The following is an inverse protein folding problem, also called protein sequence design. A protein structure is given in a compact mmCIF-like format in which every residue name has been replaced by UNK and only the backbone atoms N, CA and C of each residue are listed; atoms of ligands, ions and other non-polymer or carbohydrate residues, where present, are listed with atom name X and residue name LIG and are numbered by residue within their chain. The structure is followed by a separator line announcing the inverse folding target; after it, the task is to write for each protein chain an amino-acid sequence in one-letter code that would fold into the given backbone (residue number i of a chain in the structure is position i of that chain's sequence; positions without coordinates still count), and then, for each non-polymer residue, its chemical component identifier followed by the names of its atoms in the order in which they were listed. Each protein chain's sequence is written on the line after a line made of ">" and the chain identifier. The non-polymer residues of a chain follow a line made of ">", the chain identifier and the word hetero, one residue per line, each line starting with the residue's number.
data_IF_531574431022
#
_entry.id   IF_531574431022
#
_cell.length_a   1.000
_cell.length_b   1.000
_cell.length_c   1.000
_cell.angle_alpha   90.00
_cell.angle_beta   90.00
_cell.angle_gamma   90.00
#
_symmetry.space_group_name_H-M   'P 1'
#
loop_
_entity.id
_entity.type
_entity.pdbx_description
1 polymer ?
#
# COMPACT_ATOMS: atom_id res chain seq x y z
N UNK A 1 -43.03 20.75 22.68
CA UNK A 1 -41.78 21.27 22.17
C UNK A 1 -40.69 19.87 22.78
N UNK A 2 -39.83 19.56 21.80
CA UNK A 2 -38.38 18.86 21.81
C UNK A 2 -37.73 19.58 21.96
N UNK A 3 -36.63 20.37 23.26
CA UNK A 3 -36.17 20.72 23.29
C UNK A 3 -34.80 20.97 22.49
N UNK A 4 -34.52 21.77 21.57
CA UNK A 4 -33.33 21.85 20.37
C UNK A 4 -32.03 21.79 21.25
N UNK A 5 -31.30 20.56 21.95
CA UNK A 5 -30.19 20.25 22.72
C UNK A 5 -29.17 20.31 21.45
N UNK A 6 -28.75 21.54 21.58
CA UNK A 6 -27.50 21.97 20.85
C UNK A 6 -26.76 20.14 21.05
N UNK A 7 -26.68 19.19 19.97
CA UNK A 7 -26.13 18.18 20.08
C UNK A 7 -24.54 18.83 19.68
N UNK A 8 -23.63 18.19 21.21
CA UNK A 8 -22.51 18.71 21.33
C UNK A 8 -21.60 17.15 20.20
N UNK A 9 -22.31 16.52 19.80
CA UNK A 9 -21.83 15.18 19.07
C UNK A 9 -21.33 15.93 17.91
N UNK A 10 -20.09 16.48 17.28
CA UNK A 10 -19.40 16.74 16.31
C UNK A 10 -19.34 15.39 15.23
N UNK A 11 -19.52 14.22 15.71
CA UNK A 11 -19.30 12.99 15.08
C UNK A 11 -19.92 11.83 15.53
N UNK A 12 -20.39 10.91 14.52
CA UNK A 12 -21.20 9.93 14.45
C UNK A 12 -20.88 8.27 14.48
N UNK A 13 -20.63 7.65 15.32
CA UNK A 13 -20.17 6.13 15.37
C UNK A 13 -21.50 5.46 15.05
N UNK A 14 -21.42 4.43 13.92
CA UNK A 14 -22.00 3.19 13.83
C UNK A 14 -21.96 2.04 13.76
N UNK A 15 -22.14 1.03 14.41
CA UNK A 15 -21.75 -0.05 14.26
C UNK A 15 -22.73 -1.48 14.07
N UNK A 16 -22.36 -2.44 12.83
CA UNK A 16 -23.39 -3.00 12.29
C UNK A 16 -23.96 -4.07 13.70
N UNK A 17 -25.22 -3.83 13.70
CA UNK A 17 -26.16 -4.80 14.64
C UNK A 17 -26.05 -4.57 16.04
N UNK A 18 -25.51 -3.31 16.16
CA UNK A 18 -25.37 -2.51 17.67
C UNK A 18 -26.34 -1.58 17.52
N UNK A 19 -27.42 -1.90 18.46
CA UNK A 19 -28.71 -0.89 18.46
C UNK A 19 -28.10 0.38 19.78
N UNK A 20 -27.27 -0.03 20.12
CA UNK A 20 -27.34 0.98 21.53
C UNK A 20 -26.68 2.45 21.09
N UNK A 21 -26.70 3.03 21.96
CA UNK A 21 -26.41 4.55 21.19
C UNK A 21 -25.02 4.54 21.67
N UNK A 22 -24.27 5.10 20.82
CA UNK A 22 -22.56 5.45 20.65
C UNK A 22 -22.26 6.43 20.92
N UNK A 23 -22.16 7.25 22.09
CA UNK A 23 -21.90 9.07 22.25
C UNK A 23 -20.34 8.59 21.77
N UNK A 24 -19.46 9.45 20.59
CA UNK A 24 -18.50 9.47 20.30
C UNK A 24 -18.18 10.62 21.31
N UNK A 25 -16.57 10.50 22.41
CA UNK A 25 -15.99 11.40 22.90
C UNK A 25 -14.67 12.14 22.23
N UNK A 26 -13.88 10.91 21.83
CA UNK A 26 -12.61 11.29 20.69
C UNK A 26 -12.48 9.98 19.75
N UNK A 27 -11.85 10.82 19.16
CA UNK A 27 -11.23 9.66 18.18
C UNK A 27 -9.32 10.33 18.15
N UNK A 28 -9.07 9.33 17.51
CA UNK A 28 -7.25 9.87 16.90
C UNK A 28 -7.36 8.73 15.75
N UNK A 29 -7.27 9.27 14.63
CA UNK A 29 -6.66 8.75 13.55
C UNK A 29 -5.92 9.07 12.26
N UNK A 30 -4.81 7.52 12.20
CA UNK A 30 -3.76 7.59 11.31
C UNK A 30 -3.92 7.23 9.94
N UNK A 31 -3.82 7.58 8.54
CA UNK A 31 -4.01 7.63 7.69
C UNK A 31 -2.82 7.39 6.56
N UNK A 32 -2.11 6.93 5.28
CA UNK A 32 -1.44 6.94 4.77
C UNK A 32 -1.49 6.46 3.42
N UNK A 33 -1.07 7.06 2.10
CA UNK A 33 -0.89 6.55 1.00
C UNK A 33 -0.44 4.68 1.59
N UNK A 34 -0.49 4.11 0.85
CA UNK A 34 -0.60 2.70 0.90
C UNK A 34 -0.27 1.76 2.20
N UNK A 35 -1.26 2.44 3.19
CA UNK A 35 -1.22 1.61 4.35
C UNK A 35 -2.73 1.86 5.38
N UNK A 36 -2.94 0.61 5.46
CA UNK A 36 -3.96 0.37 5.92
C UNK A 36 -4.56 1.59 7.00
N UNK A 37 -5.85 2.27 6.89
CA UNK A 37 -5.90 3.33 8.21
C UNK A 37 -6.19 2.49 9.50
N UNK A 38 -6.06 3.68 10.37
CA UNK A 38 -6.39 3.23 11.95
C UNK A 38 -7.10 4.23 12.71
N UNK A 39 -8.62 3.70 13.44
CA UNK A 39 -8.68 4.77 13.87
C UNK A 39 -9.06 4.40 15.28
N UNK A 40 -8.69 4.95 16.53
CA UNK A 40 -9.38 4.88 17.80
C UNK A 40 -10.45 5.45 18.27
N UNK A 41 -11.18 4.98 18.24
CA UNK A 41 -12.71 5.69 18.66
C UNK A 41 -12.70 5.64 20.06
N UNK A 42 -12.91 6.87 21.18
CA UNK A 42 -13.43 6.39 22.45
C UNK A 42 -14.72 6.88 22.31
N UNK A 43 -15.67 5.83 23.10
CA UNK A 43 -16.93 6.39 22.97
C UNK A 43 -17.73 6.30 24.68
N UNK A 44 -18.64 6.57 24.78
CA UNK A 44 -19.85 5.78 26.15
C UNK A 44 -20.85 5.18 25.32
N UNK A 45 -21.67 4.32 26.37
CA UNK A 45 -23.23 4.21 26.34
C UNK A 45 -23.48 3.90 27.34
N UNK A 46 -24.59 3.89 27.65
CA UNK A 46 -25.66 3.61 28.32
C UNK A 46 -25.63 2.00 28.58
N UNK A 47 -25.52 1.98 27.61
CA UNK A 47 -25.46 -0.08 28.04
C UNK A 47 -24.34 -0.56 28.24
N UNK A 48 -24.03 -1.41 29.29
CA UNK A 48 -23.43 -2.06 30.30
C UNK A 48 -22.79 -2.94 29.56
N UNK A 49 -23.67 -3.56 28.91
CA UNK A 49 -23.44 -4.83 28.17
C UNK A 49 -22.82 -5.39 27.31
N UNK A 50 -22.27 -4.32 26.14
CA UNK A 50 -21.83 -4.10 25.15
C UNK A 50 -20.65 -5.44 24.79
N UNK A 51 -20.81 -6.59 23.99
CA UNK A 51 -19.57 -7.48 24.60
C UNK A 51 -18.18 -7.56 23.09
N UNK A 52 -17.77 -8.32 23.07
CA UNK A 52 -16.88 -8.73 21.41
C UNK A 52 -17.20 -8.60 20.66
N UNK A 53 -18.10 -10.18 21.16
CA UNK A 53 -19.10 -10.63 19.92
C UNK A 53 -20.18 -9.63 19.36
N UNK A 54 -21.03 -8.47 19.91
CA UNK A 54 -21.65 -7.28 19.24
C UNK A 54 -20.22 -6.55 18.59
N UNK A 55 -19.05 -6.36 19.28
CA UNK A 55 -18.35 -5.63 18.25
C UNK A 55 -17.01 -6.02 17.11
N UNK A 56 -16.54 -7.08 17.52
CA UNK A 56 -14.98 -7.74 16.58
C UNK A 56 -16.05 -7.66 15.63
N UNK A 57 -15.29 -7.68 13.92
CA UNK A 57 -15.23 -8.19 12.95
C UNK A 57 -16.62 -7.23 12.25
N UNK A 58 -17.52 -6.76 12.96
CA UNK A 58 -18.67 -5.87 12.74
C UNK A 58 -17.81 -4.62 11.56
N UNK A 59 -18.79 -4.62 10.65
CA UNK A 59 -18.73 -3.19 9.71
C UNK A 59 -19.36 -1.81 10.87
N UNK A 60 -18.36 -1.06 10.43
CA UNK A 60 -18.68 -0.08 11.17
C UNK A 60 -18.08 1.30 10.46
N UNK A 61 -18.72 2.68 10.97
CA UNK A 61 -18.77 3.89 10.40
C UNK A 61 -18.24 4.60 11.75
N UNK A 62 -17.10 5.75 11.28
CA UNK A 62 -17.30 7.16 11.32
C UNK A 62 -17.70 8.23 10.65
N UNK A 63 -18.89 9.32 11.10
CA UNK A 63 -18.74 10.09 10.15
C UNK A 63 -18.52 11.29 10.93
N UNK A 64 -17.42 12.18 10.30
CA UNK A 64 -17.22 13.27 10.73
C UNK A 64 -18.65 14.28 9.79
N UNK A 65 -18.21 15.08 11.20
CA UNK A 65 -19.80 16.36 10.83
C UNK A 65 -19.00 17.68 10.76
N UNK A 66 -19.72 18.76 10.03
CA UNK A 66 -19.21 20.06 10.40
C UNK A 66 -20.13 20.84 10.47
N UNK A 67 -19.94 22.09 11.30
CA UNK A 67 -21.28 23.06 10.98
C UNK A 67 -21.26 23.60 9.79
N UNK A 68 -22.26 23.44 9.27
CA UNK A 68 -22.79 24.55 7.80
C UNK A 68 -23.58 25.62 8.12
N UNK A 69 -22.94 26.70 7.61
CA UNK A 69 -24.14 27.87 7.85
C UNK A 69 -25.19 27.85 7.02
N UNK A 70 -26.57 27.84 7.68
CA UNK A 70 -27.54 27.33 6.42
C UNK A 70 -28.63 28.95 6.73
N UNK A 71 -27.92 30.45 6.78
CA UNK A 71 -28.31 31.60 7.11
C UNK A 71 -28.61 31.88 8.72
N UNK A 72 -29.23 33.13 8.77
CA UNK A 72 -29.64 34.10 9.68
C UNK A 72 -28.80 33.28 11.26
N UNK A 73 -27.38 32.76 10.81
CA UNK A 73 -27.16 32.85 11.92
C UNK A 73 -27.22 31.50 12.46
N UNK A 74 -27.72 30.58 11.83
CA UNK A 74 -27.83 28.97 12.51
C UNK A 74 -26.68 28.18 11.55
N UNK A 75 -26.12 27.24 11.98
CA UNK A 75 -25.07 26.14 12.09
C UNK A 75 -25.63 25.29 12.45
N UNK A 76 -25.99 24.32 10.98
CA UNK A 76 -26.03 22.69 11.33
C UNK A 76 -25.35 21.69 11.29
N UNK A 77 -24.58 21.25 11.97
CA UNK A 77 -24.21 19.82 12.01
C UNK A 77 -24.58 18.70 11.12
N UNK A 78 -23.27 18.93 9.53
CA UNK A 78 -24.06 17.94 8.08
C UNK A 78 -22.55 16.63 8.24
N UNK A 79 -22.96 16.25 8.17
CA UNK A 79 -22.06 15.09 7.59
C UNK A 79 -21.53 15.45 6.13
N UNK A 80 -19.43 15.44 6.52
CA UNK A 80 -19.41 16.01 5.65
C UNK A 80 -18.22 14.89 4.94
N UNK A 81 -17.55 13.76 5.93
CA UNK A 81 -17.15 12.50 5.39
C UNK A 81 -17.39 11.23 6.03
N UNK A 82 -17.58 10.54 5.81
CA UNK A 82 -17.64 9.01 6.33
C UNK A 82 -16.22 7.92 5.98
N UNK A 83 -15.78 7.60 7.11
CA UNK A 83 -14.30 6.52 7.11
C UNK A 83 -15.74 5.25 7.70
N UNK A 84 -15.83 3.97 6.58
CA UNK A 84 -15.66 2.98 6.90
C UNK A 84 -14.43 1.75 6.56
N UNK A 85 -15.51 0.92 7.42
CA UNK A 85 -14.32 0.00 7.64
C UNK A 85 -14.90 -0.89 9.13
N UNK A 86 -14.01 -2.00 9.61
CA UNK A 86 -14.30 -3.22 10.26
C UNK A 86 -13.72 -2.68 11.77
N UNK A 87 -14.62 -3.65 12.53
CA UNK A 87 -14.24 -3.19 13.89
C UNK A 87 -13.03 -4.46 14.20
N UNK A 88 -11.63 -3.83 14.18
CA UNK A 88 -10.13 -4.63 14.96
C UNK A 88 -9.89 -4.66 16.14
N UNK A 89 -10.12 -3.85 17.53
CA UNK A 89 -10.09 -4.20 18.23
C UNK A 89 -11.37 -2.99 19.28
N UNK A 90 -11.54 -3.70 20.00
CA UNK A 90 -12.64 -3.18 21.25
C UNK A 90 -12.27 -3.33 22.64
N UNK A 91 -12.33 -2.45 23.37
CA UNK A 91 -11.95 -1.95 24.89
C UNK A 91 -12.87 -1.51 25.87
N UNK A 92 -13.43 -1.90 26.58
CA UNK A 92 -14.02 -1.57 28.34
C UNK A 92 -13.33 -0.32 28.80
N UNK A 93 -12.72 0.32 28.80
CA UNK A 93 -11.69 1.67 29.49
C UNK A 93 -12.35 1.98 31.10
N UNK A 94 -13.80 2.22 31.18
CA UNK A 94 -14.15 2.29 32.63
C UNK A 94 -15.63 1.84 32.62
N UNK A 95 -16.72 1.87 34.23
CA UNK A 95 -17.79 1.80 34.22
C UNK A 95 -18.31 2.54 35.15
N UNK A 96 -19.70 3.82 34.86
CA UNK A 96 -19.87 4.02 35.77
C UNK A 96 -21.36 3.59 36.28
N UNK A 97 -21.86 4.16 37.14
CA UNK A 97 -23.64 3.57 37.34
C UNK A 97 -24.43 3.97 36.14
N UNK A 98 -24.20 5.15 35.18
CA UNK A 98 -25.49 5.74 34.64
C UNK A 98 -24.16 5.36 32.36
N UNK A 99 -23.59 5.04 32.61
CA UNK A 99 -22.99 4.76 31.30
C UNK A 99 -21.29 3.95 31.75
N UNK A 100 -20.93 3.54 30.31
CA UNK A 100 -19.89 2.48 29.95
C UNK A 100 -18.82 3.64 29.26
N UNK A 101 -17.71 3.53 29.49
CA UNK A 101 -16.64 4.21 28.68
C UNK A 101 -16.12 3.12 28.10
N UNK A 102 -15.94 2.74 26.49
CA UNK A 102 -15.61 2.03 25.63
C UNK A 102 -14.34 2.76 24.97
N UNK A 103 -13.80 1.77 23.98
CA UNK A 103 -12.94 2.21 22.89
C UNK A 103 -12.93 1.12 21.76
N UNK A 104 -12.91 1.52 20.55
CA UNK A 104 -12.81 0.74 19.19
C UNK A 104 -11.78 0.91 18.36
N UNK A 105 -11.35 -0.08 17.65
CA UNK A 105 -10.26 0.38 16.13
C UNK A 105 -11.02 0.23 15.30
N UNK A 106 -10.84 0.84 14.37
CA UNK A 106 -12.16 0.68 13.48
C UNK A 106 -10.76 1.48 12.15
N UNK A 107 -10.62 -0.10 11.24
CA UNK A 107 -9.51 -0.21 10.06
C UNK A 107 -10.37 -0.84 8.76
N UNK A 108 -9.70 -0.63 7.40
CA UNK A 108 -10.08 -1.28 6.69
C UNK A 108 -9.77 -2.55 6.44
N UNK A 109 -10.81 -3.68 5.81
CA UNK A 109 -10.61 -4.82 5.77
C UNK A 109 -9.65 -5.30 5.29
N UNK A 110 -8.44 -4.74 4.41
CA UNK A 110 -7.68 -4.91 4.08
C UNK A 110 -6.54 -4.91 5.41
N UNK A 111 -6.40 -4.39 6.46
CA UNK A 111 -5.95 -4.40 7.81
C UNK A 111 -5.63 -5.92 8.00
N UNK A 112 -6.87 -6.81 7.90
CA UNK A 112 -6.96 -7.78 8.74
C UNK A 112 -6.35 -8.88 7.74
N UNK A 113 -5.78 -9.16 6.67
CA UNK A 113 -4.71 -9.69 6.02
C UNK A 113 -3.15 -9.87 6.62
N UNK A 114 -3.49 -9.00 7.70
CA UNK A 114 -1.71 -9.66 8.42
C UNK A 114 -2.51 -10.68 9.30
N UNK A 115 -3.38 -11.09 9.36
CA UNK A 115 -3.52 -12.42 10.34
C UNK A 115 -3.12 -13.57 9.69
N UNK A 116 -3.33 -13.67 8.01
CA UNK A 116 -2.65 -14.49 7.42
C UNK A 116 -1.49 -14.79 6.83
N UNK A 117 -1.10 -15.95 7.44
CA UNK A 117 0.79 -15.90 6.79
C UNK A 117 0.87 -17.10 6.33
N UNK A 118 1.35 -16.87 5.30
CA UNK A 118 1.45 -18.09 4.14
C UNK A 118 2.79 -18.06 3.72
N UNK A 119 2.70 -19.83 2.83
CA UNK A 119 4.23 -19.64 1.98
C UNK A 119 3.28 -20.11 0.84
N UNK A 120 3.27 -19.25 0.04
CA UNK A 120 2.71 -20.04 -2.01
C UNK A 120 3.51 -19.56 -3.00
N UNK A 121 3.18 -20.50 -3.92
CA UNK A 121 3.74 -20.25 -5.15
C UNK A 121 3.35 -19.68 -6.00
N UNK A 122 3.09 -18.56 -7.19
CA UNK A 122 2.80 -18.08 -8.28
C UNK A 122 3.65 -18.08 -9.60
N UNK A 123 2.78 -18.85 -10.89
CA UNK A 123 3.42 -18.61 -11.61
C UNK A 123 2.73 -17.91 -13.06
N UNK A 124 3.79 -17.36 -13.54
CA UNK A 124 2.65 -16.99 -14.54
C UNK A 124 1.45 -16.16 -14.74
N UNK A 125 1.51 -15.29 -13.94
CA UNK A 125 1.04 -14.05 -13.07
C UNK A 125 1.54 -12.72 -12.81
N UNK A 126 0.81 -11.45 -13.32
CA UNK A 126 1.63 -10.22 -13.03
C UNK A 126 1.11 -10.01 -11.33
N UNK A 127 1.94 -9.07 -11.22
CA UNK A 127 1.61 -8.51 -9.82
C UNK A 127 0.16 -7.82 -9.20
N UNK A 128 -0.58 -7.29 -10.51
CA UNK A 128 -2.15 -7.02 -10.32
C UNK A 128 -2.93 -8.37 -10.15
N UNK A 129 -2.84 -9.30 -10.59
CA UNK A 129 -2.99 -10.78 -10.92
C UNK A 129 -3.12 -11.57 -9.81
N UNK A 130 -2.13 -11.18 -9.32
CA UNK A 130 -1.50 -12.20 -7.84
C UNK A 130 -2.07 -11.70 -7.08
N UNK A 131 -2.41 -10.06 -6.64
CA UNK A 131 -2.85 -9.32 -5.46
C UNK A 131 -4.63 -9.78 -5.25
N UNK A 132 -5.19 -9.56 -6.57
CA UNK A 132 -6.25 -9.98 -6.87
C UNK A 132 -6.92 -11.14 -6.61
N UNK A 133 -5.74 -12.16 -7.08
CA UNK A 133 -5.85 -13.68 -6.68
C UNK A 133 -6.39 -13.98 -4.56
N UNK A 134 -5.53 -13.09 -4.51
CA UNK A 134 -5.54 -13.34 -2.78
C UNK A 134 -6.56 -12.22 -2.54
N UNK A 135 -7.11 -11.35 -2.87
CA UNK A 135 -8.30 -10.66 -1.67
C UNK A 135 -9.43 -11.55 -2.97
N UNK A 136 -9.76 -12.01 -3.86
CA UNK A 136 -10.80 -13.11 -4.04
C UNK A 136 -10.54 -14.13 -3.46
N UNK A 137 -10.22 -14.82 -3.18
CA UNK A 137 -10.34 -16.45 -3.62
C UNK A 137 -9.67 -16.60 -2.01
N UNK A 138 -8.43 -16.02 -1.27
CA UNK A 138 -8.24 -16.48 -0.07
C UNK A 138 -9.05 -15.18 0.98
N UNK A 139 -9.41 -14.25 0.94
CA UNK A 139 -9.91 -13.36 1.46
C UNK A 139 -11.79 -13.16 1.19
N UNK A 140 -11.58 -13.77 -0.21
CA UNK A 140 -13.50 -13.04 -0.10
C UNK A 140 -14.40 -11.83 -0.46
N UNK A 141 -13.11 -10.78 -0.89
CA UNK A 141 -13.60 -9.81 -1.39
C UNK A 141 -13.93 -9.60 -2.62
N UNK A 142 -15.31 -8.93 -3.14
CA UNK A 142 -15.53 -8.89 -3.95
C UNK A 142 -15.21 -7.85 -5.14
N UNK A 143 -15.63 -8.00 -6.37
CA UNK A 143 -15.18 -6.37 -7.22
C UNK A 143 -15.88 -5.17 -6.92
N UNK A 144 -16.51 -4.54 -6.11
CA UNK A 144 -17.02 -3.86 -4.79
C UNK A 144 -15.98 -3.30 -4.12
N UNK A 145 -15.61 -4.27 -3.34
CA UNK A 145 -14.47 -4.10 -2.35
C UNK A 145 -13.15 -3.40 -2.87
N UNK A 146 -12.68 -3.50 -3.93
CA UNK A 146 -11.44 -3.26 -4.16
C UNK A 146 -11.46 -2.80 -5.95
N UNK A 147 -10.71 -1.42 -6.42
CA UNK A 147 -10.55 -1.18 -7.79
C UNK A 147 -9.10 -1.26 -8.03
N UNK A 148 -8.96 -1.73 -8.77
CA UNK A 148 -7.67 -1.08 -10.24
C UNK A 148 -7.77 0.14 -11.05
N UNK A 149 -7.45 0.82 -10.78
CA UNK A 149 -7.01 2.30 -11.79
C UNK A 149 -5.31 2.11 -12.15
N UNK A 150 -6.00 1.49 -13.18
CA UNK A 150 -4.03 1.20 -13.70
C UNK A 150 -4.21 1.62 -15.10
N UNK A 151 -2.98 2.73 -14.95
CA UNK A 151 -2.69 3.23 -16.80
C UNK A 151 -1.42 2.34 -17.19
N UNK A 152 -0.82 1.27 -16.82
CA UNK A 152 -0.23 0.67 -17.37
C UNK A 152 -0.39 -0.92 -17.40
N UNK A 153 0.24 -1.75 -18.25
CA UNK A 153 -0.36 -3.35 -18.40
C UNK A 153 1.20 -3.91 -17.95
N UNK A 154 1.22 -4.43 -16.81
CA UNK A 154 2.31 -5.19 -16.10
C UNK A 154 2.49 -6.39 -16.64
N UNK A 155 3.68 -6.84 -16.64
CA UNK A 155 3.94 -8.43 -17.64
C UNK A 155 3.45 -9.39 -16.52
N UNK A 156 3.44 -10.69 -17.23
CA UNK A 156 3.46 -12.11 -15.94
C UNK A 156 4.66 -11.99 -16.04
N UNK A 157 5.16 -12.35 -14.44
CA UNK A 157 6.06 -13.01 -14.00
C UNK A 157 6.01 -14.46 -14.14
N UNK A 158 7.51 -15.21 -14.70
CA UNK A 158 7.42 -17.04 -14.45
C UNK A 158 7.10 -17.46 -13.27
N UNK A 159 7.41 -16.80 -11.91
CA UNK A 159 7.18 -17.42 -10.86
C UNK A 159 7.31 -16.27 -9.45
N UNK A 160 6.63 -16.00 -8.73
CA UNK A 160 6.72 -15.20 -7.96
C UNK A 160 6.53 -15.86 -5.92
N UNK A 161 7.65 -16.08 -5.38
CA UNK A 161 7.25 -16.73 -3.96
C UNK A 161 6.83 -16.07 -2.60
N UNK A 162 5.69 -16.10 -2.25
CA UNK A 162 5.47 -15.77 -0.46
C UNK A 162 5.60 -16.77 0.09
N UNK A 163 7.15 -16.41 0.96
CA UNK A 163 7.41 -17.02 2.61
C UNK A 163 7.60 -16.41 3.19
N UNK A 164 7.29 -17.12 4.08
CA UNK A 164 6.98 -16.23 5.67
C UNK A 164 6.44 -15.47 6.01
N UNK A 165 5.74 -14.50 4.94
CA UNK A 165 5.26 -13.18 5.07
C UNK A 165 3.71 -13.93 5.21
N UNK A 166 3.05 -12.53 6.13
CA UNK A 166 1.30 -12.30 5.93
C UNK A 166 1.25 -11.85 4.83
N UNK A 167 -0.59 -11.86 4.40
CA UNK A 167 -0.62 -11.58 3.01
C UNK A 167 -0.72 -10.07 3.00
N UNK A 168 -1.08 -9.38 3.61
CA UNK A 168 -1.16 -7.82 3.68
C UNK A 168 1.09 -7.18 3.33
N UNK A 169 1.34 -8.11 4.08
CA UNK A 169 2.98 -7.71 3.86
C UNK A 169 3.49 -8.23 2.42
N UNK A 170 2.94 -9.09 1.88
CA UNK A 170 3.68 -9.48 0.59
C UNK A 170 2.74 -8.79 -0.61
N UNK A 171 1.61 -8.29 -0.38
CA UNK A 171 0.13 -7.56 -1.25
C UNK A 171 1.07 -6.12 -1.68
N UNK A 172 1.37 -5.66 0.14
CA UNK A 172 2.12 -4.49 0.03
C UNK A 172 3.87 -4.52 -0.67
N UNK A 173 4.41 -5.25 -0.25
CA UNK A 173 5.74 -5.41 -1.44
C UNK A 173 5.15 -5.46 -2.78
N UNK A 174 4.42 -6.61 -2.96
CA UNK A 174 4.96 -6.58 -4.67
C UNK A 174 4.22 -5.34 -5.42
N UNK A 175 3.15 -4.84 -4.65
CA UNK A 175 2.98 -3.51 -5.10
C UNK A 175 3.86 -2.15 -4.92
N UNK A 176 4.29 -2.30 -4.36
CA UNK A 176 5.32 -1.24 -4.05
C UNK A 176 6.61 -1.45 -4.92
N UNK A 177 7.37 -2.91 -4.65
CA UNK A 177 8.04 -2.92 -6.15
C UNK A 177 7.72 -2.64 -7.64
N UNK A 178 6.37 -2.73 -7.96
CA UNK A 178 5.93 -2.10 -9.12
C UNK A 178 5.37 -0.32 -9.10
N UNK A 179 5.79 -0.03 -7.98
CA UNK A 179 5.25 1.61 -8.53
C UNK A 179 3.53 1.49 -7.89
N UNK A 180 2.91 0.68 -7.72
CA UNK A 180 1.52 0.80 -7.37
C UNK A 180 1.20 1.16 -6.23
N UNK A 181 0.39 2.11 -5.74
CA UNK A 181 -0.06 2.98 -4.52
C UNK A 181 -1.35 2.86 -4.49
N UNK A 182 -1.69 2.59 -3.03
CA UNK A 182 -3.14 2.65 -2.82
C UNK A 182 -3.77 3.35 -1.88
N UNK A 183 -5.16 4.06 -1.69
CA UNK A 183 -5.88 4.57 -0.95
C UNK A 183 -7.10 4.05 -0.21
N UNK A 184 -8.15 4.76 0.36
CA UNK A 184 -9.49 3.58 0.82
C UNK A 184 -10.21 4.81 0.52
N UNK A 185 -11.05 4.25 0.21
CA UNK A 185 -12.46 5.12 0.00
C UNK A 185 -13.22 4.41 0.71
N UNK A 186 -14.88 5.62 0.82
CA UNK A 186 -15.83 4.65 1.39
C UNK A 186 -17.25 4.95 0.23
N UNK A 187 -17.83 3.41 0.21
CA UNK A 187 -19.25 3.46 -0.15
C UNK A 187 -20.28 3.61 0.37
N UNK A 188 -20.72 4.95 0.89
CA UNK A 188 -21.86 4.81 1.43
C UNK A 188 -22.97 4.44 1.49
N UNK A 189 -23.43 3.64 0.07
CA UNK A 189 -24.35 2.88 -0.17
C UNK A 189 -24.45 1.62 0.05
N UNK A 190 -23.39 1.31 0.40
CA UNK A 190 -23.23 -0.50 0.70
C UNK A 190 -22.63 -0.52 2.06
N UNK A 191 -21.94 0.49 2.76
CA UNK A 191 -21.39 0.52 4.21
C UNK A 191 -20.44 -0.45 4.14
N UNK A 192 -19.27 -0.15 3.06
CA UNK A 192 -17.82 -0.67 2.81
C UNK A 192 -16.68 0.13 2.73
N UNK A 193 -15.79 -0.25 2.56
CA UNK A 193 -14.55 0.54 2.44
C UNK A 193 -13.88 -0.30 1.05
N UNK A 194 -13.29 0.76 0.65
CA UNK A 194 -13.07 -0.12 -1.09
C UNK A 194 -11.54 0.67 -1.11
N UNK A 195 -10.46 -0.40 -1.14
CA UNK A 195 -9.22 -0.30 -1.86
C UNK A 195 -9.40 0.49 -3.31
N UNK A 196 -8.34 1.30 -3.41
CA UNK A 196 -8.22 2.09 -4.75
C UNK A 196 -6.48 1.89 -5.27
N UNK A 197 -6.19 1.32 -6.35
CA UNK A 197 -4.86 0.74 -6.64
C UNK A 197 -4.45 0.93 -7.64
N UNK A 198 -3.43 2.32 -7.70
CA UNK A 198 -3.19 3.34 -8.58
C UNK A 198 -1.83 3.18 -8.83
N UNK A 199 -1.27 3.98 -10.22
CA UNK A 199 -0.22 3.54 -10.96
C UNK A 199 0.58 5.09 -11.36
N UNK A 200 -0.49 6.06 -11.45
CA UNK A 200 0.13 7.38 -11.68
C UNK A 200 -0.54 8.25 -11.05
N UNK A 201 -0.19 9.35 -11.43
CA UNK A 201 -0.80 10.86 -11.06
C UNK A 201 -2.16 11.07 -11.24
N UNK A 202 -2.95 10.05 -12.43
CA UNK A 202 -4.11 10.09 -12.87
C UNK A 202 -5.25 9.54 -11.40
N UNK A 203 -4.44 8.83 -10.48
CA UNK A 203 -5.27 8.43 -9.88
C UNK A 203 -5.27 9.59 -8.53
N UNK A 204 -4.96 11.03 -8.79
CA UNK A 204 -5.47 11.97 -7.66
C UNK A 204 -6.41 12.37 -7.52
N UNK A 205 -7.00 12.69 -6.37
CA UNK A 205 -8.21 13.63 -6.68
C UNK A 205 -7.45 14.87 -6.34
N UNK A 206 -8.06 16.44 -7.25
CA UNK A 206 -7.75 17.38 -7.17
C UNK A 206 -9.17 17.99 -6.91
N UNK A 207 -9.00 19.46 -6.69
CA UNK A 207 -9.64 20.16 -6.32
C UNK A 207 -10.17 20.75 -5.36
N UNK A 208 -9.38 20.43 -4.62
CA UNK A 208 -9.27 21.12 -2.51
C UNK A 208 -8.75 22.42 -2.74
N UNK A 209 -8.94 23.27 -2.36
CA UNK A 209 -8.57 24.57 -1.97
C UNK A 209 -8.50 25.02 -0.87
N UNK A 210 -7.65 25.48 0.30
CA UNK A 210 -8.16 26.26 1.22
C UNK A 210 -6.50 27.07 1.28
N UNK A 211 -7.25 28.25 2.09
CA UNK A 211 -6.49 29.70 2.67
C UNK A 211 -5.36 28.86 3.73
N UNK A 212 -4.66 29.91 3.24
CA UNK A 212 -3.24 30.15 4.61
C UNK A 212 -3.50 30.98 5.82
N UNK A 213 -3.60 30.75 7.15
CA UNK A 213 -3.69 31.49 7.89
C UNK A 213 -2.36 31.64 8.98
N UNK A 214 -2.04 32.69 8.85
CA UNK A 214 -0.76 32.59 9.79
C UNK A 214 -1.17 32.24 10.91
N UNK A 215 0.21 32.26 12.11
CA UNK A 215 0.30 31.43 13.25
C UNK A 215 -0.61 32.83 14.74
N UNK A 216 -0.37 33.55 14.14
CA UNK A 216 -1.04 34.77 14.85
C UNK A 216 -2.26 35.11 14.25
N UNK A 217 -2.86 34.48 13.31
CA UNK A 217 -4.02 35.53 12.96
C UNK A 217 -5.58 34.70 13.69
N UNK A 218 -6.49 35.19 14.21
CA UNK A 218 -7.67 34.96 14.80
C UNK A 218 -8.02 33.97 13.95
N UNK A 219 -8.53 32.95 14.42
CA UNK A 219 -9.60 31.87 13.78
C UNK A 219 -10.33 32.77 12.71
N UNK A 220 -10.40 32.40 11.36
CA UNK A 220 -11.01 33.08 10.30
C UNK A 220 -12.40 32.10 10.37
N UNK A 221 -13.27 32.62 11.82
CA UNK A 221 -14.58 32.13 11.99
C UNK A 221 -15.83 31.70 11.16
N UNK A 222 -15.05 29.93 10.94
CA UNK A 222 -15.98 29.52 9.58
C UNK A 222 -15.91 28.95 8.26
N UNK A 223 -14.66 29.33 8.14
CA UNK A 223 -14.02 29.12 7.23
C UNK A 223 -12.70 27.61 7.21
N UNK A 224 -12.61 26.36 6.59
CA UNK A 224 -11.39 25.56 6.59
C UNK A 224 -9.73 26.35 6.31
N UNK A 225 -9.03 26.05 6.88
CA UNK A 225 -7.64 26.56 6.75
C UNK A 225 -6.65 26.19 7.08
N UNK A 226 -5.08 26.20 6.52
CA UNK A 226 -4.35 25.58 6.69
C UNK A 226 -3.50 26.78 7.65
N UNK A 227 -2.78 26.08 8.11
CA UNK A 227 -1.76 27.02 9.23
C UNK A 227 -0.25 25.53 9.81
N UNK A 228 0.63 26.29 10.50
CA UNK A 228 1.94 25.93 10.89
C UNK A 228 2.92 25.08 9.65
N UNK A 229 2.63 25.30 8.39
CA UNK A 229 3.43 25.11 7.30
C UNK A 229 4.83 24.88 7.54
N UNK A 230 5.27 23.98 7.49
CA UNK A 230 6.60 23.86 7.39
C UNK A 230 7.19 22.70 6.12
N UNK A 231 8.42 23.64 5.46
CA UNK A 231 8.74 23.03 4.30
C UNK A 231 9.87 22.44 4.68
N UNK A 232 10.13 21.24 4.62
CA UNK A 232 11.64 20.73 4.29
C UNK A 232 12.55 20.40 3.19
N UNK A 233 13.87 20.63 3.15
CA UNK A 233 14.28 20.07 1.71
C UNK A 233 15.50 19.27 2.06
N UNK A 234 15.80 18.19 1.52
CA UNK A 234 17.27 17.22 1.74
C UNK A 234 17.93 17.14 0.29
N UNK A 235 19.14 16.89 0.39
CA UNK A 235 19.49 16.25 -0.69
C UNK A 235 19.27 14.84 -0.97
N UNK A 236 19.20 14.09 -1.88
CA UNK A 236 18.54 13.24 -2.69
C UNK A 236 19.66 12.84 -3.52
N UNK A 237 19.57 11.38 -3.74
CA UNK A 237 20.56 10.82 -4.95
C UNK A 237 20.47 11.64 -6.45
N UNK A 238 21.37 11.66 -6.82
CA UNK A 238 20.77 12.43 -8.70
C UNK A 238 20.56 11.18 -9.41
N UNK A 239 21.19 10.16 -9.77
CA UNK A 239 20.44 9.07 -10.42
C UNK A 239 20.88 7.88 -9.82
N UNK A 240 19.96 6.90 -10.14
CA UNK A 240 19.66 5.84 -10.00
C UNK A 240 20.08 4.46 -11.43
N UNK A 241 21.03 3.41 -10.97
CA UNK A 241 21.63 3.04 -11.94
C UNK A 241 21.44 1.27 -11.44
N UNK A 242 20.92 0.57 -12.48
CA UNK A 242 20.59 -0.84 -11.89
C UNK A 242 21.05 -1.60 -12.98
N UNK A 243 21.44 -3.31 -12.75
CA UNK A 243 21.92 -4.06 -13.52
C UNK A 243 21.38 -5.60 -12.66
N UNK A 244 20.98 -6.25 -14.21
CA UNK A 244 21.10 -7.45 -13.51
C UNK A 244 21.73 -8.59 -14.32
N UNK A 245 21.53 -10.36 -14.50
CA UNK A 245 21.88 -10.84 -14.80
C UNK A 245 20.70 -11.62 -15.48
N UNK A 246 20.43 -11.86 -16.87
CA UNK A 246 19.64 -13.14 -17.18
C UNK A 246 20.04 -14.26 -17.89
N UNK A 247 20.46 -15.58 -17.54
CA UNK A 247 21.21 -16.62 -18.00
C UNK A 247 20.91 -17.02 -18.68
N UNK A 248 19.30 -16.97 -19.79
CA UNK A 248 19.03 -17.17 -20.49
C UNK A 248 19.20 -16.13 -22.01
N UNK A 249 20.00 -14.86 -21.89
CA UNK A 249 20.59 -14.12 -22.16
C UNK A 249 21.91 -13.59 -22.08
N UNK A 250 22.71 -14.86 -21.83
CA UNK A 250 23.57 -14.31 -20.53
C UNK A 250 24.73 -12.84 -21.87
N UNK A 251 24.73 -12.95 -22.65
CA UNK A 251 25.59 -11.82 -23.01
C UNK A 251 24.49 -10.71 -23.16
N UNK A 252 23.64 -10.58 -22.89
CA UNK A 252 22.70 -8.70 -23.29
C UNK A 252 23.34 -8.09 -22.31
N UNK A 253 23.39 -6.90 -22.26
CA UNK A 253 23.44 -5.60 -21.51
C UNK A 253 22.41 -5.51 -20.80
N UNK A 254 22.60 -5.67 -19.46
CA UNK A 254 21.20 -5.71 -18.60
C UNK A 254 21.17 -4.43 -17.56
N UNK A 255 22.31 -3.21 -17.91
CA UNK A 255 22.46 -2.04 -17.26
C UNK A 255 21.43 -1.04 -17.74
N UNK A 256 20.90 -0.36 -16.69
CA UNK A 256 20.20 0.95 -16.72
C UNK A 256 20.20 1.83 -15.99
N UNK A 257 20.33 3.17 -16.60
CA UNK A 257 20.57 4.48 -15.77
C UNK A 257 19.64 5.34 -15.94
N UNK A 258 19.19 5.85 -14.96
CA UNK A 258 18.02 7.01 -14.90
C UNK A 258 18.00 8.03 -14.18
N UNK A 259 18.11 9.22 -14.55
CA UNK A 259 17.82 10.88 -14.01
C UNK A 259 16.64 11.48 -14.31
N UNK A 260 15.90 11.26 -13.60
CA UNK A 260 14.49 11.75 -13.87
C UNK A 260 14.41 13.24 -13.78
N UNK A 261 15.57 14.15 -13.35
CA UNK A 261 15.37 15.57 -12.88
C UNK A 261 16.20 15.94 -14.10
N UNK A 262 17.03 15.64 -14.81
CA UNK A 262 17.99 15.68 -15.95
C UNK A 262 19.14 16.71 -15.46
N UNK A 263 19.94 16.09 -14.31
CA UNK A 263 21.09 17.08 -13.80
C UNK A 263 20.73 18.29 -12.91
N UNK A 264 19.53 18.06 -12.18
CA UNK A 264 19.20 19.29 -10.93
C UNK A 264 20.39 19.51 -9.93
N UNK A 265 20.58 20.55 -9.60
CA UNK A 265 22.02 21.07 -8.99
C UNK A 265 21.40 20.56 -7.10
N UNK A 266 20.52 20.42 -6.72
CA UNK A 266 20.03 20.26 -5.78
C UNK A 266 20.54 18.27 -5.52
N UNK A 267 20.61 17.98 -6.29
CA UNK A 267 21.11 16.26 -6.04
C UNK A 267 21.75 16.20 -6.24
N UNK A 268 22.52 14.64 -5.68
CA UNK A 268 24.04 14.29 -5.74
C UNK A 268 24.27 12.69 -5.57
N UNK A 269 25.04 12.59 -6.16
CA UNK A 269 25.49 10.97 -5.87
C UNK A 269 24.79 10.01 -6.96
N UNK A 270 24.68 8.59 -6.92
CA UNK A 270 24.39 7.56 -7.79
C UNK A 270 23.86 6.49 -6.57
N UNK A 271 22.90 5.61 -6.91
CA UNK A 271 22.48 5.05 -5.96
C UNK A 271 22.25 4.13 -7.26
N UNK A 272 23.51 2.52 -7.03
CA UNK A 272 23.73 1.76 -7.48
C UNK A 272 22.57 0.22 -7.15
N UNK A 273 21.62 -0.45 -8.16
CA UNK A 273 21.36 -1.24 -7.34
C UNK A 273 21.26 -2.41 -8.43
N UNK A 274 21.34 -3.81 -7.86
CA UNK A 274 21.60 -5.29 -8.44
C UNK A 274 20.77 -6.14 -8.24
N UNK A 275 20.23 -6.71 -9.49
CA UNK A 275 19.18 -7.57 -9.28
C UNK A 275 17.77 -7.82 -8.58
N UNK A 276 17.03 -7.02 -9.37
CA UNK A 276 15.60 -6.88 -9.65
C UNK A 276 14.98 -7.27 -10.17
N UNK A 277 15.75 -8.24 -11.13
CA UNK A 277 15.05 -9.91 -11.18
C UNK A 277 13.94 -9.29 -12.72
N UNK A 278 14.54 -8.37 -13.81
CA UNK A 278 14.35 -8.12 -14.76
C UNK A 278 14.33 -9.12 -15.72
N UNK A 279 13.86 -8.89 -17.00
CA UNK A 279 14.46 -9.49 -18.38
C UNK A 279 15.23 -9.18 -18.98
N UNK A 280 14.85 -7.40 -19.23
CA UNK A 280 15.45 -6.84 -20.57
C UNK A 280 15.51 -5.36 -19.56
N UNK A 281 16.15 -4.57 -19.83
CA UNK A 281 17.17 -3.12 -19.58
C UNK A 281 16.52 -2.45 -19.98
N UNK A 282 15.39 -1.88 -21.36
CA UNK A 282 14.47 -1.14 -21.69
C UNK A 282 15.64 -0.05 -22.21
N UNK A 283 14.72 1.04 -22.39
CA UNK A 283 15.06 2.69 -23.03
C UNK A 283 14.56 3.45 -21.43
N UNK A 284 16.27 3.38 -21.34
CA UNK A 284 16.20 4.84 -19.35
C UNK A 284 15.73 6.28 -20.48
N UNK A 285 15.95 6.61 -21.97
CA UNK A 285 15.47 7.68 -21.91
C UNK A 285 14.03 7.68 -22.36
N UNK A 286 13.01 6.69 -22.25
CA UNK A 286 11.96 6.96 -22.46
C UNK A 286 11.14 7.81 -20.95
N UNK A 287 9.99 8.65 -21.23
CA UNK A 287 9.84 8.68 -19.69
C UNK A 287 8.72 7.97 -19.13
N UNK A 288 8.42 6.96 -20.00
CA UNK A 288 7.43 5.80 -19.55
C UNK A 288 7.82 4.22 -20.18
N UNK A 289 8.99 3.69 -19.61
CA UNK A 289 9.46 2.93 -19.56
C UNK A 289 8.89 1.50 -19.20
N UNK A 290 9.12 0.33 -20.21
CA UNK A 290 8.32 -0.71 -20.26
C UNK A 290 7.93 -1.22 -18.93
N UNK A 291 6.94 -1.47 -18.55
CA UNK A 291 6.73 -2.07 -16.86
C UNK A 291 7.53 -2.77 -16.87
N UNK A 292 8.57 -3.13 -15.59
CA UNK A 292 9.25 -4.42 -14.97
C UNK A 292 10.67 -4.34 -16.00
N UNK A 293 10.94 -3.57 -16.68
CA UNK A 293 12.44 -3.39 -17.31
C UNK A 293 13.47 -3.14 -16.41
N UNK A 294 14.47 -3.01 -16.55
CA UNK A 294 15.66 -2.33 -15.71
C UNK A 294 15.14 -0.58 -15.93
N UNK A 295 15.31 0.00 -16.63
CA UNK A 295 14.76 1.45 -16.67
C UNK A 295 13.44 2.11 -15.86
N UNK A 296 12.46 1.13 -15.79
CA UNK A 296 11.25 1.49 -15.34
C UNK A 296 11.51 0.97 -13.58
N UNK A 297 12.89 -0.12 -13.07
CA UNK A 297 13.02 -0.16 -11.64
C UNK A 297 14.17 1.17 -11.22
N UNK A 298 14.60 1.70 -12.14
CA UNK A 298 15.93 2.46 -11.80
C UNK A 298 14.73 3.61 -12.13
N UNK A 299 13.65 4.13 -13.08
CA UNK A 299 12.67 5.29 -13.13
C UNK A 299 12.28 5.16 -11.25
N UNK A 300 11.36 4.13 -10.93
CA UNK A 300 10.77 4.05 -9.76
C UNK A 300 11.55 4.47 -8.74
N UNK A 301 12.40 3.86 -8.54
CA UNK A 301 13.69 3.93 -7.33
C UNK A 301 14.50 5.68 -7.29
N UNK A 302 14.94 6.20 -8.54
CA UNK A 302 14.78 7.63 -8.30
C UNK A 302 13.35 8.34 -7.77
N UNK A 303 12.10 8.13 -8.60
CA UNK A 303 11.08 8.89 -7.91
C UNK A 303 11.30 8.73 -6.21
N UNK A 304 11.24 7.75 -6.14
CA UNK A 304 11.44 7.37 -4.44
C UNK A 304 12.12 8.43 -3.89
N UNK A 305 13.48 8.15 -4.17
CA UNK A 305 14.76 9.13 -3.69
C UNK A 305 14.00 10.66 -3.79
N UNK A 306 13.59 11.11 -4.70
CA UNK A 306 12.68 12.43 -5.22
C UNK A 306 11.46 12.89 -4.36
N UNK A 307 10.82 11.55 -3.81
CA UNK A 307 9.69 11.97 -2.91
C UNK A 307 10.16 12.32 -1.35
N UNK A 308 11.42 12.14 -1.31
CA UNK A 308 12.29 12.62 0.04
C UNK A 308 13.31 13.59 0.12
N UNK A 309 13.09 14.40 -1.30
CA UNK A 309 14.02 15.41 -1.06
C UNK A 309 13.12 16.84 -0.66
N UNK A 310 11.88 16.95 -1.05
CA UNK A 310 11.15 18.17 -0.66
C UNK A 310 9.54 17.78 0.31
N UNK A 311 9.70 17.94 0.81
CA UNK A 311 8.36 17.85 1.70
C UNK A 311 7.57 18.88 2.62
N UNK A 312 6.02 18.78 2.87
CA UNK A 312 5.69 19.75 3.61
C UNK A 312 4.78 19.18 4.60
N UNK A 313 4.83 19.73 5.79
CA UNK A 313 3.94 19.38 7.27
C UNK A 313 3.15 20.44 7.37
N UNK A 314 1.82 20.56 7.55
CA UNK A 314 0.96 21.34 8.08
C UNK A 314 0.26 21.00 8.71
N UNK A 315 -1.02 21.97 9.31
CA UNK A 315 -2.17 21.62 10.54
C UNK A 315 -3.37 22.22 9.57
N UNK A 316 -4.46 21.45 9.43
CA UNK A 316 -5.31 21.81 8.98
C UNK A 316 -6.78 21.71 9.61
N UNK A 317 -7.75 22.29 9.63
CA UNK A 317 -9.42 22.15 10.01
C UNK A 317 -10.27 21.37 9.31
N UNK A 318 -9.82 21.27 8.13
CA UNK A 318 -10.60 20.43 7.04
C UNK A 318 -11.26 19.01 7.65
N UNK A 319 -12.07 18.76 7.71
CA UNK A 319 -12.40 17.60 7.69
C UNK A 319 -12.69 16.17 6.32
N UNK A 320 -12.85 17.02 5.24
CA UNK A 320 -12.94 15.94 4.16
C UNK A 320 -11.24 15.75 3.73
N UNK A 321 -10.38 16.12 4.18
CA UNK A 321 -8.77 16.25 3.66
C UNK A 321 -8.13 14.46 4.04
N UNK A 322 -7.87 13.71 2.64
CA UNK A 322 -7.46 12.34 2.74
C UNK A 322 -6.47 12.56 1.87
N UNK A 323 -5.74 10.96 2.10
CA UNK A 323 -4.28 10.92 1.23
C UNK A 323 -4.56 10.54 -0.10
N UNK A 324 -3.85 10.93 -0.66
CA UNK A 324 -4.11 10.98 -2.38
C UNK A 324 -5.42 12.29 -3.11
N UNK A 325 -5.31 13.01 -2.13
CA UNK A 325 -5.90 14.28 -2.90
C UNK A 325 -4.94 15.44 -2.78
N UNK A 326 -5.20 16.25 -4.03
CA UNK A 326 -4.18 17.28 -3.93
C UNK A 326 -4.34 18.87 -3.33
N UNK A 327 -4.08 19.32 -2.43
CA UNK A 327 -4.55 20.33 -1.60
C UNK A 327 -3.82 21.53 -2.55
N UNK A 328 -4.30 22.88 -3.03
CA UNK A 328 -3.87 23.91 -3.43
C UNK A 328 -3.86 24.92 -1.89
N UNK A 329 -3.17 25.26 -1.38
CA UNK A 329 -2.86 26.44 -0.33
C UNK A 329 -2.92 27.74 -1.06
N UNK A 330 -3.75 28.67 -0.82
CA UNK A 330 -4.11 29.94 -1.26
C UNK A 330 -3.33 31.20 0.11
N UNK A 331 -2.53 32.24 -0.54
CA UNK A 331 -1.94 33.04 0.23
C UNK A 331 -0.91 32.22 1.21
N UNK A 332 0.07 33.45 2.13
CA UNK A 332 1.31 32.29 2.16
C UNK A 332 2.54 33.10 1.59
N UNK A 333 3.13 33.09 2.12
CA UNK A 333 4.64 33.43 1.84
C UNK A 333 5.05 32.29 1.23
N UNK A 334 4.90 30.82 2.80
CA UNK A 334 5.21 30.00 2.67
C UNK A 334 4.89 29.13 1.59
N UNK A 335 4.23 29.03 0.61
CA UNK A 335 3.46 28.12 -0.29
C UNK A 335 4.40 28.78 -1.66
N UNK A 336 5.36 29.20 -1.86
CA UNK A 336 6.29 29.00 -2.83
C UNK A 336 7.10 28.53 -3.50
N UNK A 337 7.39 28.17 -4.71
CA UNK A 337 8.08 27.30 -5.49
C UNK A 337 7.10 25.87 -5.79
N UNK A 338 7.63 24.72 -5.37
CA UNK A 338 7.49 23.43 -5.64
C UNK A 338 6.29 23.10 -5.38
N UNK A 339 5.35 23.80 -4.29
CA UNK A 339 4.22 23.60 -3.96
C UNK A 339 3.25 24.51 -4.90
N UNK A 340 3.56 25.33 -5.89
CA UNK A 340 2.67 26.09 -6.29
C UNK A 340 1.36 25.64 -6.97
N UNK A 341 1.77 24.11 -7.63
CA UNK A 341 0.58 23.54 -8.26
C UNK A 341 0.30 22.80 -7.09
N UNK A 342 0.38 22.75 -5.95
CA UNK A 342 -0.48 22.05 -5.12
C UNK A 342 0.05 21.00 -4.35
N UNK A 343 -0.16 20.43 -3.23
CA UNK A 343 0.84 19.38 -1.93
C UNK A 343 -0.18 18.25 -2.38
N UNK A 344 0.37 17.06 -2.79
CA UNK A 344 -0.54 15.55 -2.66
C UNK A 344 -0.42 15.15 -1.07
N UNK A 345 -0.88 15.15 -0.53
CA UNK A 345 -0.99 14.53 0.49
C UNK A 345 -0.68 13.25 1.13
N UNK A 346 0.27 12.45 1.40
CA UNK A 346 0.46 11.22 1.55
C UNK A 346 0.51 10.48 2.88
N UNK A 347 0.17 11.91 4.43
CA UNK A 347 -0.23 10.98 5.25
C UNK A 347 -0.83 11.90 5.68
N UNK A 348 -1.65 11.74 7.21
CA UNK A 348 -1.96 12.39 7.99
C UNK A 348 -2.53 11.75 9.13
N UNK A 349 -2.60 12.79 10.21
CA UNK A 349 -3.05 12.37 12.06
C UNK A 349 -4.19 13.19 12.28
N UNK A 350 -5.08 12.96 12.58
CA UNK A 350 -6.66 13.36 12.75
C UNK A 350 -6.85 13.31 14.12
N UNK A 351 -7.08 13.94 14.83
CA UNK A 351 -7.72 14.07 16.19
C UNK A 351 -8.70 14.92 16.35
N UNK A 352 -9.79 14.53 17.53
CA UNK A 352 -10.63 15.41 17.83
C UNK A 352 -11.31 14.71 18.95
N UNK A 353 -11.89 15.64 19.94
CA UNK A 353 -12.42 15.51 21.11
C UNK A 353 -13.57 16.22 21.13
N UNK A 354 -14.45 15.87 22.10
CA UNK A 354 -15.66 16.64 22.30
C UNK A 354 -15.25 17.90 23.04
N UNK A 355 -14.40 18.62 23.61
CA UNK A 355 -14.50 19.67 24.34
C UNK A 355 -13.25 20.28 23.77
N UNK A 356 -12.09 19.67 22.57
CA UNK A 356 -11.21 20.36 21.53
C UNK A 356 -11.93 20.33 20.18
N UNK A 357 -11.42 21.47 19.77
CA UNK A 357 -11.61 21.23 18.18
C UNK A 357 -11.05 20.36 17.42
N UNK A 358 -11.29 20.45 16.32
CA UNK A 358 -10.81 19.16 14.95
C UNK A 358 -10.19 19.71 14.43
N UNK A 359 -8.99 18.73 14.49
CA UNK A 359 -7.70 19.01 13.85
C UNK A 359 -7.02 18.10 12.98
N UNK A 360 -6.28 18.48 11.73
CA UNK A 360 -5.62 17.40 11.33
C UNK A 360 -4.22 17.96 10.77
N UNK A 361 -3.34 16.98 11.07
CA UNK A 361 -1.62 17.30 11.00
C UNK A 361 -1.34 16.41 9.96
N UNK A 362 -0.92 16.99 8.65
CA UNK A 362 -0.75 16.50 7.37
C UNK A 362 0.52 16.57 7.29
N UNK A 363 0.49 15.34 6.01
CA UNK A 363 2.21 15.35 5.48
C UNK A 363 2.36 15.23 3.95
N UNK A 364 3.12 16.22 3.07
CA UNK A 364 2.59 15.88 1.83
C UNK A 364 3.91 16.09 0.85
N UNK A 365 4.19 16.10 -0.11
CA UNK A 365 4.96 16.40 -1.61
C UNK A 365 4.73 17.05 -2.41
N UNK A 366 5.37 17.79 -3.14
CA UNK A 366 4.99 18.63 -4.31
C UNK A 366 4.09 17.79 -5.44
N UNK A 367 2.97 18.35 -6.19
CA UNK A 367 2.11 17.91 -7.05
C UNK A 367 3.29 18.08 -8.74
N UNK A 368 3.78 16.82 -8.62
CA UNK A 368 5.27 17.62 -9.87
C UNK A 368 4.23 16.64 -11.10
N UNK A 369 4.27 17.10 -12.26
CA UNK A 369 4.46 16.68 -13.93
C UNK A 369 5.17 15.43 -14.26
N UNK A 370 6.21 15.33 -13.50
CA UNK A 370 7.32 15.03 -14.04
C UNK A 370 7.71 13.29 -12.65
N UNK A 371 7.64 14.02 -11.12
CA UNK A 371 7.75 12.87 -10.28
C UNK A 371 6.51 12.82 -9.64
N UNK A 372 5.97 11.30 -9.39
CA UNK A 372 4.38 10.69 -9.31
C UNK A 372 4.71 9.99 -7.60
N UNK A 373 4.19 9.81 -6.96
CA UNK A 373 4.38 9.40 -5.42
C UNK A 373 4.77 7.77 -5.98
N UNK A 374 5.72 7.13 -5.23
CA UNK A 374 6.61 5.75 -5.03
C UNK A 374 6.19 5.23 -3.97
N UNK A 375 5.51 4.07 -3.37
CA UNK A 375 5.52 3.57 -2.07
C UNK A 375 6.92 3.07 -1.97
N UNK A 376 7.50 2.69 -0.86
CA UNK A 376 8.35 1.83 -0.52
C UNK A 376 8.06 0.43 -0.39
N UNK A 377 8.37 -0.70 -1.12
CA UNK A 377 7.72 -1.87 -1.21
C UNK A 377 8.56 -2.41 0.17
N UNK A 378 8.74 -2.19 1.00
CA UNK A 378 9.39 -3.18 2.40
C UNK A 378 10.31 -4.11 2.09
N UNK A 379 10.49 -4.85 3.19
CA UNK A 379 11.45 -5.91 3.15
C UNK A 379 11.33 -6.97 2.34
N UNK A 380 11.93 -7.24 1.30
CA UNK A 380 11.91 -9.06 1.06
C UNK A 380 12.48 -10.08 1.79
N UNK A 381 11.61 -11.07 1.80
CA UNK A 381 12.30 -12.23 2.57
C UNK A 381 13.67 -12.58 1.84
N UNK A 382 14.45 -12.58 2.76
CA UNK A 382 15.81 -12.86 2.50
C UNK A 382 16.18 -15.11 2.15
N UNK A 383 16.04 -15.55 1.31
CA UNK A 383 16.64 -16.77 1.58
C UNK A 383 18.10 -17.41 2.36
N UNK A 384 17.95 -17.43 3.25
CA UNK A 384 19.31 -17.69 3.73
C UNK A 384 20.26 -19.35 3.48
N UNK A 385 19.24 -20.30 3.51
CA UNK A 385 19.68 -21.46 2.58
C UNK A 385 19.15 -22.14 1.35
N UNK A 386 19.00 -23.22 2.05
CA UNK A 386 18.19 -23.81 0.62
C UNK A 386 17.13 -25.17 1.32
N UNK A 387 15.87 -24.66 0.18
CA UNK A 387 14.27 -25.28 0.25
C UNK A 387 14.96 -26.86 0.23
N UNK A 388 14.16 -27.52 0.91
CA UNK A 388 13.81 -29.10 -0.15
C UNK A 388 12.75 -29.36 -0.94
N UNK A 389 13.13 -29.83 -2.05
CA UNK A 389 11.96 -29.79 -3.44
C UNK A 389 12.09 -31.38 -3.70
N UNK A 390 11.07 -32.24 -4.57
CA UNK A 390 11.38 -33.42 -5.15
C UNK A 390 10.82 -32.73 -6.73
N UNK A 391 12.13 -33.51 -7.36
CA UNK A 391 11.62 -33.57 -9.10
C UNK A 391 10.68 -33.62 -9.01
N UNK A 392 10.12 -33.38 -10.67
CA UNK A 392 8.57 -33.59 -10.75
C UNK A 392 8.68 -34.26 -12.39
N UNK A 393 7.70 -34.80 -12.59
CA UNK A 393 7.31 -35.81 -14.25
C UNK A 393 6.06 -35.21 -14.61
N UNK A 394 5.68 -35.01 -15.94
CA UNK A 394 4.32 -34.80 -16.12
C UNK A 394 3.39 -36.31 -16.39
N UNK A 395 4.04 -37.50 -15.82
CA UNK A 395 3.40 -38.60 -16.01
C UNK A 395 3.19 -39.27 -14.77
N UNK A 396 2.21 -39.68 -13.88
CA UNK A 396 2.18 -40.42 -12.97
C UNK A 396 2.60 -41.56 -12.66
N UNK A 397 4.11 -41.67 -11.10
CA UNK A 397 4.31 -42.88 -11.25
C UNK A 397 6.10 -42.58 -12.31
N UNK A 398 6.04 -42.01 -13.15
CA UNK A 398 7.32 -41.92 -13.79
C UNK A 398 8.58 -42.28 -13.01
N UNK A 399 9.35 -42.93 -13.87
CA UNK A 399 10.85 -42.94 -13.29
C UNK A 399 12.17 -41.83 -13.81
N UNK A 400 11.51 -41.49 -14.68
CA UNK A 400 12.10 -39.75 -15.46
C UNK A 400 11.75 -37.98 -14.39
N UNK A 401 12.28 -37.50 -14.39
CA UNK A 401 12.37 -36.21 -14.07
C UNK A 401 11.73 -35.10 -15.28
N UNK A 402 10.83 -34.73 -14.80
CA UNK A 402 10.62 -33.60 -16.38
C UNK A 402 11.47 -32.38 -16.59
N UNK A 403 12.45 -32.81 -17.44
CA UNK A 403 13.59 -32.18 -17.40
C UNK A 403 12.92 -31.39 -19.09
N UNK A 404 14.21 -30.15 -19.55
CA UNK A 404 13.94 -29.08 -20.37
C UNK A 404 14.97 -29.50 -21.25
N UNK A 405 15.18 -28.55 -22.59
CA UNK A 405 16.43 -29.19 -23.48
C UNK A 405 17.44 -28.06 -23.66
N UNK A 406 17.35 -28.34 -21.74
CA UNK A 406 17.90 -26.94 -21.51
C UNK A 406 19.22 -27.73 -20.12
N UNK A 407 18.24 -29.07 -19.77
CA UNK A 407 18.71 -29.45 -18.88
C UNK A 407 18.44 -28.87 -17.25
N UNK A 408 17.26 -27.67 -17.27
CA UNK A 408 16.38 -27.77 -15.85
C UNK A 408 15.10 -28.53 -15.87
N UNK A 409 15.20 -28.57 -14.58
CA UNK A 409 13.90 -29.17 -14.54
C UNK A 409 12.80 -28.72 -13.39
N UNK A 410 11.65 -29.65 -13.18
CA UNK A 410 10.30 -28.74 -12.69
C UNK A 410 10.84 -29.54 -11.13
N UNK A 411 10.38 -28.90 -9.99
CA UNK A 411 10.50 -29.58 -8.87
C UNK A 411 9.17 -29.07 -7.93
N UNK A 412 8.51 -29.46 -7.03
CA UNK A 412 7.69 -29.64 -6.23
C UNK A 412 8.42 -28.95 -4.86
N UNK A 413 8.33 -27.77 -4.35
CA UNK A 413 8.85 -27.13 -3.27
C UNK A 413 7.55 -27.81 -2.43
N UNK A 414 8.67 -28.82 -0.86
CA UNK A 414 7.59 -29.55 0.23
C UNK A 414 6.93 -28.45 0.87
N UNK A 415 7.13 -27.47 1.31
CA UNK A 415 5.95 -26.27 1.90
C UNK A 415 4.78 -26.28 0.67
N UNK A 416 4.88 -26.27 -0.57
CA UNK A 416 3.86 -25.48 -1.42
C UNK A 416 2.73 -26.64 -1.02
N UNK A 417 1.04 -26.33 -0.56
CA UNK A 417 0.14 -26.71 -0.27
C UNK A 417 -1.01 -26.67 -1.81
N UNK A 418 -0.51 -25.85 -2.55
CA UNK A 418 -1.06 -25.61 -3.55
C UNK A 418 -1.20 -26.81 -4.47
N UNK A 419 -2.39 -27.52 -5.00
CA UNK A 419 -2.69 -28.12 -6.02
C UNK A 419 -2.17 -27.52 -7.67
N UNK A 420 -1.14 -28.41 -7.99
CA UNK A 420 -0.80 -27.92 -9.01
C UNK A 420 -0.80 -29.31 -10.35
N UNK A 421 -1.12 -29.08 -11.96
CA UNK A 421 -1.04 -29.91 -12.38
C UNK A 421 0.58 -30.61 -12.47
N UNK A 422 0.58 -32.09 -12.71
CA UNK A 422 1.63 -33.01 -12.17
C UNK A 422 2.91 -32.23 -13.17
N UNK A 423 3.63 -31.86 -12.89
CA UNK A 423 5.20 -31.67 -13.67
C UNK A 423 5.10 -29.81 -13.85
N UNK A 424 4.23 -29.71 -13.34
CA UNK A 424 4.08 -28.12 -13.67
C UNK A 424 4.06 -26.97 -11.96
N UNK A 425 4.70 -27.84 -10.90
CA UNK A 425 4.50 -27.35 -9.67
C UNK A 425 6.06 -26.25 -9.37
N UNK A 426 6.59 -25.87 -10.26
CA UNK A 426 7.33 -25.06 -9.88
C UNK A 426 7.74 -23.82 -11.89
N UNK A 427 8.33 -23.19 -11.63
CA UNK A 427 9.36 -22.55 -12.89
C UNK A 427 10.44 -23.55 -13.04
N UNK A 428 11.11 -23.57 -14.23
CA UNK A 428 12.56 -24.36 -15.01
C UNK A 428 13.31 -24.06 -14.01
N UNK A 429 13.85 -24.96 -12.68
CA UNK A 429 14.70 -24.94 -12.13
C UNK A 429 16.33 -25.40 -13.08
N UNK A 430 17.48 -24.18 -12.45
CA UNK A 430 18.60 -25.03 -13.03
C UNK A 430 19.15 -25.86 -12.92
N UNK A 431 19.84 -27.24 -12.62
CA UNK A 431 20.53 -27.82 -12.16
C UNK A 431 22.44 -27.34 -11.65
N UNK A 432 22.40 -27.29 -10.62
CA UNK A 432 24.06 -26.98 -10.09
C UNK A 432 24.15 -27.90 -10.57
N UNK A 433 25.43 -27.70 -11.26
CA UNK A 433 26.49 -29.14 -12.14
C UNK A 433 28.16 -28.32 -11.90
N UNK A 434 29.12 -29.40 -11.15
CA UNK A 434 30.36 -29.26 -11.31
C UNK A 434 31.27 -28.84 -12.63
N UNK A 435 30.86 -29.20 -13.93
CA UNK A 435 31.00 -29.07 -14.78
C UNK A 435 30.60 -28.68 -15.91
N UNK A 436 30.39 -27.60 -16.57
CA UNK A 436 29.16 -27.61 -17.56
C UNK A 436 29.32 -26.06 -18.53
N UNK A 437 29.58 -26.18 -19.98
CA UNK A 437 29.62 -25.56 -21.18
C UNK A 437 28.68 -25.50 -21.84
N UNK A 438 28.81 -24.59 -23.62
CA UNK A 438 27.27 -24.66 -24.15
C UNK A 438 27.55 -26.13 -25.33
N UNK A 439 29.07 -26.55 -25.14
CA UNK A 439 29.12 -27.97 -26.04
C UNK A 439 29.72 -28.68 -25.24
N UNK A 440 29.84 -28.65 -24.08
CA UNK A 440 30.05 -29.97 -22.86
C UNK A 440 30.02 -30.18 -21.58
N UNK A 441 29.94 -30.79 -20.91
CA UNK A 441 29.75 -30.84 -19.22
C UNK A 441 29.43 -32.14 -18.97
N UNK A 442 29.08 -32.32 -17.45
CA UNK A 442 28.70 -33.69 -16.73
C UNK A 442 27.50 -33.59 -16.62
N UNK A 443 26.58 -34.14 -17.17
CA UNK A 443 25.11 -34.07 -16.64
C UNK A 443 24.79 -35.99 -16.14
N UNK A 444 24.07 -35.14 -14.75
CA UNK A 444 23.77 -36.35 -13.95
C UNK A 444 22.25 -36.25 -13.94
N UNK A 445 21.57 -37.03 -14.73
CA UNK A 445 20.16 -36.65 -14.68
C UNK A 445 19.61 -37.54 -13.60
N UNK A 446 18.03 -36.37 -13.07
CA UNK A 446 17.86 -36.51 -11.76
C UNK A 446 16.65 -37.79 -12.28
N UNK A 447 16.15 -38.00 -11.44
CA UNK A 447 15.38 -39.47 -11.94
C UNK A 447 13.80 -38.56 -10.79
N UNK A 448 12.36 -38.76 -11.47
CA UNK A 448 11.20 -38.53 -10.75
C UNK A 448 11.02 -38.66 -9.03
N UNK A 449 11.07 -38.14 -8.64
CA UNK A 449 10.39 -38.13 -7.17
C UNK A 449 11.49 -37.89 -5.87
N UNK A 450 13.13 -37.79 -7.11
CA UNK A 450 14.55 -37.16 -5.92
C UNK A 450 14.52 -36.05 -5.21
N UNK A 451 14.78 -36.35 -3.63
CA UNK A 451 14.82 -34.96 -3.17
C UNK A 451 15.96 -34.08 -3.65
N UNK A 452 15.48 -32.80 -3.88
CA UNK A 452 16.73 -31.52 -4.10
C UNK A 452 16.76 -30.83 -3.13
N UNK A 453 17.99 -29.84 -2.71
CA UNK A 453 17.79 -28.49 -2.19
C UNK A 453 18.01 -27.61 -3.27
N UNK A 454 17.28 -27.12 -3.35
CA UNK A 454 16.55 -25.67 -3.80
C UNK A 454 17.68 -24.22 -3.25
N UNK A 455 18.97 -24.18 -3.70
CA UNK A 455 19.06 -22.64 -3.46
C UNK A 455 18.63 -21.43 -4.15
N UNK A 456 18.88 -20.25 -3.51
CA UNK A 456 18.29 -19.17 -4.06
C UNK A 456 19.65 -18.02 -4.66
N UNK A 457 19.18 -17.40 -5.83
CA UNK A 457 20.07 -16.66 -6.54
C UNK A 457 20.03 -15.24 -5.05
N UNK A 458 21.09 -14.48 -5.05
CA UNK A 458 21.23 -13.84 -3.76
C UNK A 458 20.15 -13.47 -2.55
N UNK A 459 19.38 -15.06 -2.56
CA UNK A 459 18.57 -15.00 -1.58
C UNK A 459 17.26 -14.59 -2.07
N UNK A 460 17.19 -14.18 -2.91
CA UNK A 460 15.45 -13.93 -3.45
C UNK A 460 14.75 -15.27 -3.88
N UNK A 461 13.66 -15.24 -3.00
CA UNK A 461 12.82 -16.26 -3.48
C UNK A 461 12.04 -16.44 -4.26
N UNK A 462 11.94 -15.66 -5.45
CA UNK A 462 11.81 -15.41 -6.77
C UNK A 462 12.78 -16.05 -7.70
N UNK A 463 13.84 -16.32 -7.39
CA UNK A 463 15.16 -16.73 -8.52
C UNK A 463 15.79 -18.32 -7.69
N UNK A 464 15.38 -19.24 -7.45
CA UNK A 464 15.54 -20.64 -7.30
C UNK A 464 16.49 -21.37 -8.37
#
# INVERSE_FOLDING_TARGET
>A
MKSLLFSHNHHLLSVKGCEAGLDVLAFEGDEALSQPFRYRIEFTSADHAISKEMMLMKAASLTLQAPVAQGFGINVQQPVRVIQGVVTGFERLSTSRDETHYALTLQPRLALLNRSHQNAIYQDQSVPQIVEKILRERHGLRGQDFLFSLTKTYPRREQVMQYGEDDLRFITRLLGEVGIWFRFTADTRLHIDVAEFCDSQQGYEKGLTLPSVPPSGQQSAGVDAVWEMACRHRVVEQQVSTRDYNYREATADMNAQVDVTRGETTTFGEAYHWGDNYLTAGNAHDRHPAPESGAFYARLRHERYLNGQTRMQATTSCPTLCPGQVLKVTGGEEVAGEFADGVLITAMHSHARRDADFAVEFAGIPDSPDVGYRPEPGARPVMAGTLPARVTSTRENDTYGHIDKHGRYRVNMLFDRARWETGFESLWVRQSRPYAGDTYGLHLPLLAGTEVAIGFEDGNPDRP
#
